data_IF_021188900002
#
_entry.id   IF_021188900002
#
_cell.length_a   1.000
_cell.length_b   1.000
_cell.length_c   1.000
_cell.angle_alpha   90.00
_cell.angle_beta   90.00
_cell.angle_gamma   90.00
#
_symmetry.space_group_name_H-M   'P 1'
#
loop_
_entity.id
_entity.type
_entity.pdbx_description
1 polymer ?
#
# COMPACT_ATOMS: atom_id res chain seq x y z
N UNK A 1 3.11 -6.42 24.67
CA UNK A 1 4.57 -6.12 25.09
C UNK A 1 4.32 -4.13 24.84
N UNK A 2 5.46 -3.60 25.65
CA UNK A 2 5.52 -2.38 25.47
C UNK A 2 5.24 -1.41 23.85
N UNK A 3 6.25 -1.94 22.97
CA UNK A 3 6.13 -1.48 21.45
C UNK A 3 4.52 -2.18 20.82
N UNK A 4 3.52 -2.67 21.36
CA UNK A 4 2.30 -3.59 20.64
C UNK A 4 1.49 -2.00 21.34
N UNK A 5 1.52 -1.99 22.80
CA UNK A 5 1.08 -0.39 23.37
C UNK A 5 1.15 0.32 22.73
N UNK A 6 2.46 0.43 22.69
CA UNK A 6 3.16 1.94 22.08
C UNK A 6 2.22 2.38 20.60
N UNK A 7 2.42 1.27 19.76
CA UNK A 7 1.83 1.15 18.15
C UNK A 7 0.24 1.21 18.74
N UNK A 8 -0.60 0.75 19.65
CA UNK A 8 -2.04 1.37 19.41
C UNK A 8 -2.41 2.31 19.83
N UNK A 9 -1.64 2.84 21.15
CA UNK A 9 -1.97 4.41 21.40
C UNK A 9 -1.53 5.23 20.69
N UNK A 10 -0.12 5.21 19.81
CA UNK A 10 0.11 6.00 18.39
C UNK A 10 -0.86 5.98 17.35
N UNK A 11 -1.75 5.13 17.14
CA UNK A 11 -2.81 5.06 16.33
C UNK A 11 -4.11 5.82 16.92
N UNK A 12 -4.27 5.13 17.73
CA UNK A 12 -5.34 5.97 18.51
C UNK A 12 -4.84 7.63 18.91
N UNK A 13 -3.70 8.04 18.63
CA UNK A 13 -3.70 9.30 18.70
C UNK A 13 -3.82 9.98 16.83
N UNK A 14 -3.58 9.37 16.24
CA UNK A 14 -3.37 9.87 14.85
C UNK A 14 -5.35 9.54 14.08
N UNK A 15 -5.92 9.39 15.35
CA UNK A 15 -7.36 9.22 14.76
C UNK A 15 -8.12 7.98 14.46
N UNK A 16 -6.82 7.01 14.14
CA UNK A 16 -7.12 6.14 13.46
C UNK A 16 -7.89 4.40 14.05
N UNK A 17 -8.89 4.43 13.82
CA UNK A 17 -9.43 3.25 14.49
C UNK A 17 -8.57 2.30 14.45
N UNK A 18 -8.53 1.19 15.84
CA UNK A 18 -8.12 0.57 15.73
C UNK A 18 -9.05 -0.93 16.48
N UNK A 19 -9.56 -1.64 15.89
CA UNK A 19 -10.59 -1.92 16.38
C UNK A 19 -10.97 -4.09 17.00
N UNK A 20 -9.28 -4.06 16.67
CA UNK A 20 -8.84 -5.14 17.11
C UNK A 20 -8.24 -4.94 18.43
N UNK A 21 -8.13 -5.59 20.05
CA UNK A 21 -7.45 -5.36 20.97
C UNK A 21 -6.31 -5.77 20.54
N UNK A 22 -4.76 -5.51 21.33
CA UNK A 22 -3.70 -6.02 21.16
C UNK A 22 -3.84 -7.70 21.72
N UNK A 23 -3.22 -8.84 20.79
CA UNK A 23 -3.36 -9.54 22.04
C UNK A 23 -2.15 -10.34 22.77
N UNK A 24 -1.79 -10.63 23.75
CA UNK A 24 -0.91 -11.29 24.12
C UNK A 24 -0.33 -13.05 23.70
N UNK A 25 0.55 -13.03 22.98
CA UNK A 25 1.16 -14.04 22.38
C UNK A 25 2.23 -14.29 23.21
N UNK A 26 3.53 -15.07 22.28
CA UNK A 26 4.37 -15.63 22.73
C UNK A 26 5.48 -14.93 22.01
N UNK A 27 5.54 -14.25 20.83
CA UNK A 27 5.77 -13.46 19.69
C UNK A 27 6.29 -12.25 20.22
N UNK A 28 6.69 -11.54 20.27
CA UNK A 28 7.02 -10.24 20.64
C UNK A 28 6.57 -9.39 19.54
N UNK A 29 5.85 -7.91 19.67
CA UNK A 29 5.80 -7.40 18.36
C UNK A 29 6.74 -6.95 17.29
N UNK A 30 6.04 -6.85 15.89
CA UNK A 30 7.11 -6.31 14.81
C UNK A 30 7.82 -5.58 14.88
N UNK A 31 9.37 -4.95 14.73
CA UNK A 31 9.93 -3.96 14.34
C UNK A 31 10.93 -3.83 13.17
N UNK A 32 11.14 -3.13 12.90
CA UNK A 32 12.54 -2.70 11.46
C UNK A 32 13.30 -1.78 12.28
N UNK A 33 15.00 -1.70 12.23
CA UNK A 33 15.47 -1.57 12.11
C UNK A 33 16.09 -0.74 11.24
N UNK A 34 16.20 0.73 10.55
CA UNK A 34 16.03 1.27 9.67
C UNK A 34 17.13 2.25 9.31
N UNK A 35 18.28 1.96 8.64
CA UNK A 35 19.36 2.78 8.37
C UNK A 35 19.33 3.55 7.21
N UNK A 36 19.42 4.92 7.28
CA UNK A 36 19.19 5.67 5.97
C UNK A 36 20.32 6.08 5.63
N UNK A 37 20.84 6.16 4.30
CA UNK A 37 22.03 6.83 3.87
C UNK A 37 21.90 8.18 3.63
N UNK A 38 23.29 9.04 3.27
CA UNK A 38 22.87 10.50 2.98
C UNK A 38 22.47 11.00 1.64
N UNK A 39 21.77 9.92 0.84
CA UNK A 39 21.06 9.86 -0.57
C UNK A 39 19.61 9.85 -0.30
N UNK A 40 19.39 9.36 1.18
CA UNK A 40 18.18 9.11 1.56
C UNK A 40 17.46 7.63 1.35
N UNK A 41 18.49 7.01 0.44
CA UNK A 41 18.42 5.44 0.26
C UNK A 41 18.39 4.72 1.78
N UNK A 42 17.62 3.72 2.04
CA UNK A 42 17.81 2.78 2.92
C UNK A 42 18.09 1.40 3.37
N UNK A 43 18.02 0.85 4.26
CA UNK A 43 18.59 -0.67 4.70
C UNK A 43 17.65 -0.43 5.93
N UNK A 44 16.97 -1.93 5.72
CA UNK A 44 15.63 -2.17 6.89
C UNK A 44 16.29 -3.85 7.30
N UNK A 45 16.56 -4.01 8.84
CA UNK A 45 16.37 -5.15 9.21
C UNK A 45 15.36 -5.33 10.26
N UNK A 46 14.33 -6.20 9.78
CA UNK A 46 13.10 -6.71 10.16
C UNK A 46 12.88 -7.54 10.50
N UNK A 47 12.24 -7.70 12.15
CA UNK A 47 11.90 -8.86 12.41
C UNK A 47 10.11 -8.27 12.66
N UNK A 48 9.43 -9.71 12.15
CA UNK A 48 8.57 -9.42 11.90
C UNK A 48 7.35 -10.24 12.84
N UNK A 49 7.77 -10.95 13.64
CA UNK A 49 7.34 -11.59 15.22
C UNK A 49 5.74 -11.72 15.07
N UNK A 50 4.80 -11.30 15.85
CA UNK A 50 3.80 -11.68 15.79
C UNK A 50 2.29 -11.40 14.51
N UNK A 51 3.23 -9.88 14.10
CA UNK A 51 2.60 -9.43 13.04
C UNK A 51 2.44 -10.18 11.64
N UNK A 52 3.70 -11.40 11.68
CA UNK A 52 3.46 -12.39 10.62
C UNK A 52 2.50 -12.89 10.53
N UNK A 53 1.93 -13.91 11.73
CA UNK A 53 0.67 -14.92 11.90
C UNK A 53 -0.33 -14.35 12.17
N UNK A 54 -0.55 -13.30 11.08
CA UNK A 54 -1.97 -12.91 10.50
C UNK A 54 -3.21 -14.13 9.71
N UNK A 55 -4.32 -14.21 10.69
CA UNK A 55 -4.94 -15.15 10.16
C UNK A 55 -6.49 -14.90 9.67
N UNK A 56 -7.16 -15.31 9.16
CA UNK A 56 -8.80 -15.19 8.71
C UNK A 56 -9.27 -14.90 10.18
N UNK A 57 -9.14 -15.55 11.52
CA UNK A 57 -9.35 -15.03 13.01
C UNK A 57 -9.39 -13.38 12.75
N UNK A 58 -7.97 -12.95 12.70
CA UNK A 58 -8.08 -11.48 12.69
C UNK A 58 -8.30 -10.55 12.04
N UNK A 59 -9.18 -11.18 11.12
CA UNK A 59 -10.19 -10.32 9.73
C UNK A 59 -11.57 -9.80 10.77
N UNK A 60 -11.49 -8.52 11.45
CA UNK A 60 -12.62 -8.35 11.55
C UNK A 60 -13.64 -8.36 10.70
N UNK A 61 -15.11 -8.14 11.46
CA UNK A 61 -16.24 -7.93 11.00
C UNK A 61 -16.58 -6.87 10.61
N UNK A 62 -16.24 -5.85 10.21
CA UNK A 62 -16.37 -4.53 10.07
C UNK A 62 -16.44 -3.92 8.64
N UNK A 63 -16.74 -4.72 7.45
CA UNK A 63 -16.69 -3.86 6.37
C UNK A 63 -18.09 -3.10 5.99
N UNK A 64 -19.13 -3.23 6.56
CA UNK A 64 -20.62 -2.86 6.74
C UNK A 64 -20.02 -0.98 6.53
N UNK A 65 -19.86 -0.67 5.11
CA UNK A 65 -19.94 0.86 5.07
C UNK A 65 -18.16 1.03 4.98
N UNK A 66 -17.72 0.78 4.49
CA UNK A 66 -15.90 0.51 4.81
C UNK A 66 -16.00 0.69 2.95
N UNK A 67 -15.17 1.65 2.21
CA UNK A 67 -15.08 1.98 0.70
C UNK A 67 -13.95 0.84 0.19
N UNK A 68 -12.84 0.58 0.75
CA UNK A 68 -11.70 0.29 0.27
C UNK A 68 -11.25 -0.72 1.52
N UNK A 69 -10.71 -1.98 1.39
CA UNK A 69 -9.72 -3.03 2.04
C UNK A 69 -8.72 -2.73 1.35
N UNK A 70 -7.80 -2.47 2.00
CA UNK A 70 -6.02 -2.42 1.90
C UNK A 70 -5.21 -3.45 2.65
N UNK A 71 -4.77 -4.40 1.28
CA UNK A 71 -3.42 -5.04 2.12
C UNK A 71 -2.65 -5.63 1.47
N UNK A 72 -1.21 -5.25 2.45
CA UNK A 72 -0.11 -5.51 2.29
C UNK A 72 0.65 -6.64 2.25
N UNK A 73 1.39 -6.66 0.81
CA UNK A 73 1.76 -8.02 0.43
C UNK A 73 3.05 -8.72 0.89
N UNK A 74 3.61 -8.43 1.98
CA UNK A 74 4.22 -8.78 2.88
C UNK A 74 3.83 -10.11 4.22
N UNK A 75 2.80 -9.51 4.25
CA UNK A 75 2.17 -10.74 4.51
C UNK A 75 1.67 -12.09 3.98
N UNK A 76 2.02 -11.87 2.67
CA UNK A 76 1.94 -13.49 1.83
C UNK A 76 3.02 -14.74 2.11
N UNK A 77 3.85 -13.98 2.88
CA UNK A 77 5.36 -15.42 3.41
C UNK A 77 4.79 -16.43 4.38
N UNK A 78 3.31 -16.42 4.77
CA UNK A 78 2.41 -17.75 5.24
C UNK A 78 1.43 -17.50 4.62
N UNK A 79 0.76 -19.38 4.52
CA UNK A 79 -0.62 -19.37 3.57
C UNK A 79 -1.27 -18.94 4.54
N UNK A 80 -1.48 -18.70 6.06
CA UNK A 80 -2.63 -18.33 6.73
C UNK A 80 -2.68 -16.67 6.20
N UNK A 81 -1.83 -15.56 5.73
CA UNK A 81 -1.97 -14.97 5.31
C UNK A 81 -2.64 -14.75 3.96
N UNK A 82 -2.46 -15.57 3.44
CA UNK A 82 -3.00 -15.37 1.48
C UNK A 82 -4.21 -15.93 1.85
N UNK A 83 -4.74 -17.06 2.86
CA UNK A 83 -5.90 -17.17 2.70
C UNK A 83 -6.85 -15.68 3.86
N UNK A 84 -6.62 -15.85 4.55
CA UNK A 84 -7.02 -14.73 5.29
C UNK A 84 -7.15 -13.01 4.44
N UNK A 85 -6.42 -13.26 3.12
CA UNK A 85 -6.49 -12.06 2.50
C UNK A 85 -7.39 -12.03 1.53
N UNK A 86 -7.38 -13.21 0.52
CA UNK A 86 -8.49 -13.63 0.24
C UNK A 86 -9.93 -13.92 0.70
N UNK A 87 -10.01 -14.11 1.63
CA UNK A 87 -11.04 -14.03 2.37
C UNK A 87 -11.68 -12.88 2.85
N UNK A 88 -10.75 -11.41 3.08
CA UNK A 88 -10.93 -10.49 3.68
C UNK A 88 -11.52 -9.86 2.23
N UNK A 89 -10.98 -9.42 1.22
CA UNK A 89 -11.16 -9.11 -0.20
C UNK A 89 -12.62 -9.98 -0.49
N UNK A 90 -12.76 -10.89 -0.12
CA UNK A 90 -14.05 -11.88 -1.07
C UNK A 90 -15.10 -10.94 0.55
N UNK A 91 -15.25 -10.52 1.53
CA UNK A 91 -16.39 -10.49 2.12
C UNK A 91 -16.21 -9.07 2.29
N UNK A 92 -15.10 -7.60 1.77
CA UNK A 92 -15.49 -6.60 1.65
C UNK A 92 -15.87 -6.78 0.35
N UNK A 93 -16.09 -7.12 -0.89
CA UNK A 93 -17.12 -7.30 -1.94
C UNK A 93 -18.14 -7.40 -1.94
N UNK A 94 -18.64 -8.61 -1.20
CA UNK A 94 -19.50 -8.88 -1.15
C UNK A 94 -20.48 -7.88 0.38
N UNK A 95 -20.08 -6.93 1.12
CA UNK A 95 -20.52 -5.82 1.62
C UNK A 95 -20.69 -4.23 0.62
N UNK A 96 -19.98 -4.84 -0.80
CA UNK A 96 -20.14 -3.56 -1.95
C UNK A 96 -18.93 -2.68 -1.39
N UNK A 97 -18.00 -3.00 -1.31
CA UNK A 97 -16.44 -1.94 -1.33
C UNK A 97 -15.76 -2.90 -2.48
N UNK A 98 -14.84 -2.20 -2.27
CA UNK A 98 -13.71 -2.80 -3.05
C UNK A 98 -12.22 -2.81 -2.14
N UNK A 99 -11.40 -3.88 -2.53
CA UNK A 99 -10.00 -4.67 -2.14
C UNK A 99 -9.04 -4.03 -3.02
N UNK A 100 -8.04 -3.45 -2.33
CA UNK A 100 -6.99 -2.85 -3.13
C UNK A 100 -5.59 -3.92 -2.45
N UNK A 101 -4.53 -4.00 -3.26
CA UNK A 101 -3.45 -4.81 -2.43
C UNK A 101 -2.35 -3.75 -2.87
N UNK A 102 -0.92 -3.57 -2.23
CA UNK A 102 0.56 -3.30 -2.21
C UNK A 102 1.25 -4.61 -2.96
N UNK A 103 1.46 -4.50 -3.89
CA UNK A 103 2.74 -5.85 -4.17
C UNK A 103 4.08 -5.63 -3.24
N UNK A 104 4.33 -4.64 -2.14
CA UNK A 104 5.56 -4.05 -1.65
C UNK A 104 6.67 -4.65 -1.73
N UNK A 105 7.02 -5.61 -2.30
CA UNK A 105 8.71 -5.47 -2.89
C UNK A 105 8.84 -6.36 -4.00
N UNK A 106 10.09 -6.39 -5.03
CA UNK A 106 10.20 -7.57 -6.08
C UNK A 106 10.60 -8.67 -5.27
N UNK A 107 11.28 -8.66 -4.56
CA UNK A 107 11.85 -10.14 -3.94
C UNK A 107 10.62 -10.88 -3.05
N UNK A 108 9.18 -10.01 -2.88
CA UNK A 108 7.95 -11.07 -2.64
C UNK A 108 7.39 -11.13 -3.42
N UNK A 109 7.28 -10.47 -4.59
CA UNK A 109 6.53 -10.63 -5.61
C UNK A 109 7.56 -11.81 -6.60
N UNK A 110 8.60 -12.20 -6.32
CA UNK A 110 9.08 -13.32 -7.07
C UNK A 110 8.80 -14.31 -6.67
N UNK A 111 9.25 -14.13 -4.36
CA UNK A 111 8.81 -15.90 -4.02
C UNK A 111 7.23 -16.32 -4.28
N UNK A 112 6.40 -15.14 -4.19
CA UNK A 112 4.73 -15.20 -4.16
C UNK A 112 4.30 -14.95 -5.71
N UNK A 113 4.96 -15.42 -6.47
CA UNK A 113 4.14 -14.55 -7.91
C UNK A 113 3.16 -15.11 -8.34
N UNK A 114 3.06 -15.80 -8.59
CA UNK A 114 1.36 -16.69 -8.65
C UNK A 114 -0.02 -16.89 -8.15
N UNK A 115 0.70 -16.51 -6.81
CA UNK A 115 -0.23 -15.82 -5.88
C UNK A 115 -0.64 -14.69 -5.90
N UNK A 116 -0.02 -13.56 -5.94
CA UNK A 116 -0.27 -12.29 -6.59
C UNK A 116 -0.84 -12.22 -7.76
N UNK A 117 -0.47 -13.01 -8.97
CA UNK A 117 -1.35 -13.02 -10.13
C UNK A 117 -2.71 -13.36 -9.55
N UNK A 118 -2.90 -14.62 -9.09
CA UNK A 118 -4.31 -14.95 -8.88
C UNK A 118 -5.41 -13.61 -7.94
N UNK A 119 -4.28 -13.63 -7.02
CA UNK A 119 -4.90 -12.43 -6.01
C UNK A 119 -5.96 -11.28 -7.00
N UNK A 120 -4.77 -10.83 -7.96
CA UNK A 120 -4.79 -9.80 -8.94
C UNK A 120 -5.61 -10.40 -9.54
N UNK A 121 -5.65 -11.23 -10.18
CA UNK A 121 -6.90 -11.38 -11.52
C UNK A 121 -8.46 -11.96 -10.79
N UNK A 122 -8.41 -12.38 -9.36
CA UNK A 122 -9.80 -12.48 -9.04
C UNK A 122 -10.41 -11.99 -7.85
N UNK A 123 -9.49 -11.54 -6.90
CA UNK A 123 -10.20 -11.00 -5.31
C UNK A 123 -9.83 -9.19 -5.52
N UNK A 124 -8.91 -8.90 -5.69
CA UNK A 124 -8.94 -7.08 -5.97
C UNK A 124 -9.12 -6.39 -7.53
N UNK A 125 -9.64 -5.30 -7.14
CA UNK A 125 -10.31 -4.36 -7.63
C UNK A 125 -8.91 -3.26 -7.88
N UNK A 126 -7.80 -3.20 -7.18
CA UNK A 126 -6.94 -2.05 -7.04
C UNK A 126 -5.66 -2.75 -7.16
N UNK A 127 -4.52 -2.60 -7.90
CA UNK A 127 -2.97 -3.05 -7.39
C UNK A 127 -2.16 -1.95 -7.55
N UNK A 128 -1.42 -2.06 -6.77
CA UNK A 128 -0.04 -0.95 -6.14
C UNK A 128 0.62 -1.19 -6.03
N UNK A 129 1.88 -0.83 -7.27
CA UNK A 129 3.04 -1.20 -7.22
C UNK A 129 4.32 -0.60 -7.79
N UNK A 130 5.51 -0.64 -7.79
CA UNK A 130 6.44 0.12 -8.18
C UNK A 130 6.81 -0.45 -9.64
N UNK A 131 7.82 0.24 -10.28
CA UNK A 131 7.93 -0.37 -11.83
C UNK A 131 9.03 -1.85 -11.48
N UNK A 132 9.78 -2.00 -10.92
CA UNK A 132 10.47 -2.96 -10.60
C UNK A 132 9.66 -4.32 -9.71
N UNK A 133 8.37 -3.86 -8.87
CA UNK A 133 7.30 -5.27 -8.49
C UNK A 133 6.96 -5.20 -9.91
N UNK A 134 6.31 -4.70 -10.80
CA UNK A 134 5.33 -5.25 -11.71
C UNK A 134 6.51 -6.25 -12.72
N UNK A 135 7.79 -5.36 -12.81
CA UNK A 135 8.42 -6.08 -13.92
C UNK A 135 8.85 -7.47 -13.44
N UNK A 136 8.96 -8.03 -12.01
CA UNK A 136 9.27 -8.91 -11.24
C UNK A 136 8.13 -9.96 -11.66
N UNK A 137 6.90 -9.43 -11.17
CA UNK A 137 5.72 -10.00 -11.40
C UNK A 137 5.36 -10.75 -12.06
N UNK A 138 5.36 -9.99 -13.47
CA UNK A 138 4.95 -10.43 -15.06
C UNK A 138 6.03 -10.86 -15.76
N UNK A 139 7.35 -11.14 -15.28
CA UNK A 139 8.73 -11.64 -15.65
C UNK A 139 9.23 -11.11 -16.86
N UNK A 140 8.79 -9.64 -17.08
CA UNK A 140 9.37 -8.91 -18.30
C UNK A 140 10.05 -7.21 -17.80
N UNK A 141 11.66 -7.12 -18.47
CA UNK A 141 11.64 -5.66 -19.02
C UNK A 141 11.24 -5.01 -19.34
N UNK A 142 9.75 -5.05 -20.07
CA UNK A 142 9.11 -4.01 -20.41
C UNK A 142 8.08 -3.59 -19.52
N UNK A 143 7.96 -2.49 -18.55
CA UNK A 143 6.90 -2.02 -17.74
C UNK A 143 5.46 -1.97 -18.38
N UNK A 144 5.25 -1.28 -19.92
CA UNK A 144 4.15 -1.27 -20.36
C UNK A 144 3.57 -2.70 -21.11
N UNK A 145 4.57 -3.85 -20.74
CA UNK A 145 3.69 -4.65 -21.34
C UNK A 145 3.60 -5.88 -19.57
N UNK A 146 4.18 -5.42 -18.68
CA UNK A 146 3.81 -5.76 -17.37
C UNK A 146 2.18 -5.15 -16.80
N UNK A 147 2.31 -4.15 -17.13
CA UNK A 147 1.52 -2.85 -16.70
C UNK A 147 -0.29 -3.45 -17.78
N UNK A 148 0.18 -3.71 -19.10
CA UNK A 148 -1.07 -4.11 -19.84
C UNK A 148 -1.93 -4.96 -19.60
N UNK A 149 -0.76 -6.34 -19.30
CA UNK A 149 -0.52 -7.52 -17.95
C UNK A 149 -2.13 -7.45 -17.07
N UNK A 150 -1.29 -6.57 -16.27
CA UNK A 150 -2.10 -6.57 -15.22
C UNK A 150 -3.08 -5.60 -15.46
N UNK A 151 -3.66 -4.71 -15.86
CA UNK A 151 -4.93 -4.03 -16.22
C UNK A 151 -5.60 -4.73 -16.83
N UNK A 152 -5.36 -6.02 -17.95
CA UNK A 152 -6.42 -7.10 -18.61
C UNK A 152 -7.01 -7.56 -17.59
N UNK A 153 -6.82 -7.66 -16.10
CA UNK A 153 -7.05 -8.64 -15.14
C UNK A 153 -7.69 -7.85 -14.15
N UNK A 154 -7.00 -6.43 -13.76
CA UNK A 154 -7.68 -5.76 -12.43
C UNK A 154 -8.12 -4.56 -13.04
N UNK A 155 -9.54 -4.17 -12.24
CA UNK A 155 -9.71 -2.72 -12.83
C UNK A 155 -9.29 -1.62 -12.78
N UNK A 156 -8.15 -1.27 -11.54
CA UNK A 156 -7.02 -0.32 -11.64
C UNK A 156 -5.96 -0.75 -11.23
N UNK A 157 -4.97 0.21 -11.59
CA UNK A 157 -3.24 -0.51 -11.41
C UNK A 157 -2.51 0.71 -11.20
N UNK A 158 -1.64 0.94 -10.51
CA UNK A 158 -1.36 2.07 -10.56
C UNK A 158 -0.02 1.59 -10.41
N UNK A 159 1.37 2.55 -11.19
CA UNK A 159 2.86 1.90 -10.96
C UNK A 159 3.21 3.47 -10.50
N UNK A 160 4.12 3.49 -9.53
CA UNK A 160 5.04 4.48 -9.23
C UNK A 160 6.39 4.02 -9.73
N UNK A 161 7.30 5.35 -10.22
CA UNK A 161 8.57 5.30 -11.18
C UNK A 161 9.62 6.41 -10.56
N UNK A 162 9.48 6.33 -9.33
CA UNK A 162 10.87 6.79 -8.32
C UNK A 162 10.85 8.21 -9.22
N UNK A 163 11.07 9.29 -9.04
CA UNK A 163 11.30 10.68 -9.73
C UNK A 163 10.44 10.79 -10.79
N UNK A 164 10.49 9.85 -11.56
CA UNK A 164 9.20 9.94 -12.98
C UNK A 164 8.19 9.99 -13.05
N UNK A 165 6.84 10.27 -13.60
CA UNK A 165 5.67 10.34 -14.10
C UNK A 165 5.00 8.99 -13.00
N UNK A 166 3.89 8.98 -12.29
CA UNK A 166 3.18 8.18 -11.66
C UNK A 166 2.53 7.49 -12.78
N UNK A 167 1.94 6.36 -13.09
CA UNK A 167 1.48 5.66 -14.43
C UNK A 167 0.24 5.26 -13.59
N UNK A 168 -1.16 5.62 -13.95
CA UNK A 168 -2.05 4.66 -13.17
C UNK A 168 -3.08 4.48 -13.99
N UNK A 169 -3.89 3.36 -15.07
CA UNK A 169 -4.66 2.66 -15.75
C UNK A 169 -6.30 2.12 -15.07
N UNK A 170 -7.30 2.32 -15.87
CA UNK A 170 -8.45 2.32 -15.73
C UNK A 170 -8.99 2.21 -16.39
N UNK A 171 -9.73 1.05 -16.86
CA UNK A 171 -11.00 0.76 -18.09
C UNK A 171 -9.55 1.06 -19.62
N UNK A 172 -8.27 0.29 -19.53
CA UNK A 172 -7.71 0.69 -20.82
C UNK A 172 -6.86 1.82 -20.69
N UNK A 173 -7.63 3.21 -19.93
CA UNK A 173 -6.95 4.52 -20.04
C UNK A 173 -5.92 4.74 -18.96
N UNK A 174 -4.37 4.94 -19.63
CA UNK A 174 -3.90 5.42 -18.94
C UNK A 174 -3.52 6.72 -18.59
N UNK A 175 -3.53 7.00 -17.58
CA UNK A 175 -3.11 8.57 -16.71
C UNK A 175 -1.56 9.06 -16.50
N UNK A 176 -1.34 9.80 -16.23
CA UNK A 176 0.08 10.27 -15.87
C UNK A 176 0.18 11.42 -15.34
N UNK A 177 0.49 11.17 -13.66
CA UNK A 177 0.46 12.05 -12.52
C UNK A 177 1.74 12.12 -12.52
N UNK A 178 2.20 13.89 -12.59
CA UNK A 178 3.46 14.34 -13.20
C UNK A 178 4.35 14.12 -11.07
N UNK A 179 5.48 14.19 -10.98
CA UNK A 179 6.03 14.04 -9.87
C UNK A 179 6.76 15.82 -9.39
N UNK A 180 6.18 16.12 -8.64
CA UNK A 180 7.21 17.70 -8.49
C UNK A 180 9.11 16.73 -7.65
N UNK A 181 9.72 17.17 -8.24
CA UNK A 181 11.34 17.27 -7.36
C UNK A 181 11.56 18.10 -6.10
N UNK A 182 11.88 16.74 -5.15
CA UNK A 182 11.48 16.72 -3.72
C UNK A 182 13.31 16.35 -3.83
N UNK A 183 14.31 16.80 -2.73
CA UNK A 183 15.58 16.06 -2.40
C UNK A 183 15.27 15.13 -1.38
N UNK A 184 15.40 14.27 -1.36
CA UNK A 184 15.04 12.84 -0.48
C UNK A 184 15.93 12.98 0.79
N UNK A 185 15.08 12.91 1.80
CA UNK A 185 15.89 12.63 3.10
C UNK A 185 15.55 11.28 3.53
N UNK A 186 14.58 10.47 3.62
CA UNK A 186 14.14 9.12 4.01
C UNK A 186 13.01 8.65 3.03
N UNK A 187 13.35 7.75 2.57
CA UNK A 187 12.34 7.18 1.42
C UNK A 187 11.36 6.32 1.64
N UNK A 188 11.93 5.63 3.59
CA UNK A 188 10.48 4.81 3.57
C UNK A 188 9.36 5.39 4.16
N UNK A 189 8.19 4.51 3.94
CA UNK A 189 7.09 4.72 3.62
C UNK A 189 6.36 5.68 2.52
N UNK A 190 7.62 6.02 1.74
CA UNK A 190 6.75 6.88 0.10
C UNK A 190 5.46 5.92 -0.19
N UNK A 191 5.79 4.21 -0.59
CA UNK A 191 4.86 3.25 -1.41
C UNK A 191 3.55 4.03 -0.51
N UNK A 192 4.11 3.79 0.86
CA UNK A 192 2.51 3.43 1.92
C UNK A 192 2.05 5.11 1.65
N UNK A 193 2.78 5.80 1.66
CA UNK A 193 1.74 7.49 1.64
C UNK A 193 1.07 7.64 0.13
N UNK A 194 1.74 7.02 -0.65
CA UNK A 194 1.29 7.06 -2.24
C UNK A 194 -0.04 6.36 -2.29
N UNK A 195 0.16 4.93 -1.19
CA UNK A 195 -1.19 4.17 -1.52
C UNK A 195 -2.36 4.51 -0.75
N UNK A 196 -2.02 5.78 0.41
CA UNK A 196 -2.85 6.41 1.05
C UNK A 196 -3.74 7.12 0.55
N UNK A 197 -2.69 8.29 -0.47
CA UNK A 197 -2.91 8.98 -1.04
C UNK A 197 -4.28 9.01 -2.25
N UNK A 198 -3.41 8.00 -2.76
CA UNK A 198 -4.69 6.89 -4.01
C UNK A 198 -5.78 6.74 -3.13
N UNK A 199 -5.74 5.72 -2.83
CA UNK A 199 -7.28 5.34 -2.68
C UNK A 199 -7.61 6.07 -1.65
N UNK A 200 -7.58 7.34 -1.09
CA UNK A 200 -8.75 8.62 -0.68
C UNK A 200 -9.17 9.15 -1.41
N UNK A 201 -8.41 9.72 -2.72
CA UNK A 201 -8.93 10.28 -3.76
C UNK A 201 -9.73 9.15 -4.66
N UNK A 202 -9.37 7.70 -4.63
CA UNK A 202 -10.56 6.89 -4.83
C UNK A 202 -11.48 6.81 -4.15
N UNK A 203 -11.61 6.54 -3.13
CA UNK A 203 -12.48 6.68 -1.92
C UNK A 203 -13.76 7.57 -1.86
N UNK A 204 -13.04 8.75 -2.11
CA UNK A 204 -13.98 10.01 -1.98
C UNK A 204 -14.35 10.37 -3.54
N UNK A 205 -14.28 9.14 -4.10
CA UNK A 205 -14.87 9.45 -5.84
C UNK A 205 -14.67 10.28 -6.59
N UNK A 206 -13.39 10.71 -6.43
CA UNK A 206 -12.12 11.59 -7.37
C UNK A 206 -12.10 10.50 -8.53
N UNK A 207 -11.58 11.52 -9.88
CA UNK A 207 -11.01 10.99 -11.30
C UNK A 207 -9.73 10.45 -10.64
N UNK A 208 -9.35 9.13 -11.73
CA UNK A 208 -8.19 8.80 -11.92
C UNK A 208 -6.60 9.30 -11.50
N UNK A 209 -6.50 10.43 -12.65
CA UNK A 209 -5.81 11.49 -12.23
C UNK A 209 -5.24 12.52 -11.07
N UNK A 210 -6.65 12.84 -10.75
CA UNK A 210 -6.78 13.55 -9.28
C UNK A 210 -6.12 12.40 -7.86
N UNK A 211 -6.36 11.28 -8.25
CA UNK A 211 -6.25 10.21 -7.35
C UNK A 211 -4.87 10.11 -7.41
N UNK A 212 -4.49 9.78 -8.56
CA UNK A 212 -2.75 10.03 -8.71
C UNK A 212 -1.73 10.81 -8.06
N UNK A 213 -2.58 12.41 -8.60
CA UNK A 213 -1.75 13.13 -7.92
C UNK A 213 -1.96 13.47 -5.94
N UNK A 214 -2.59 13.07 -6.03
CA UNK A 214 -2.51 12.83 -3.93
C UNK A 214 -2.20 11.58 -4.01
N UNK A 215 -1.99 10.60 -4.31
CA UNK A 215 -0.84 10.30 -4.01
C UNK A 215 0.70 10.50 -3.74
N UNK A 216 0.73 11.21 -5.23
CA UNK A 216 2.47 11.71 -5.18
C UNK A 216 2.03 12.79 -4.21
N UNK A 217 1.59 13.51 -3.99
CA UNK A 217 1.82 14.54 -2.91
C UNK A 217 2.13 14.14 -1.66
N UNK A 218 1.49 12.98 -1.12
CA UNK A 218 1.16 12.33 0.14
C UNK A 218 3.02 11.76 0.13
N UNK A 219 3.33 10.94 -0.48
CA UNK A 219 4.38 10.85 -1.08
C UNK A 219 5.49 11.43 -1.52
N UNK A 220 5.38 12.64 -1.72
CA UNK A 220 6.60 13.73 -1.85
C UNK A 220 6.43 14.38 -0.25
N UNK A 221 5.54 14.58 0.52
CA UNK A 221 5.62 15.04 1.85
C UNK A 221 6.54 13.98 3.10
N UNK A 222 6.30 12.67 2.70
CA UNK A 222 7.00 11.84 3.55
C UNK A 222 8.54 11.29 3.49
N UNK A 223 8.75 12.04 1.86
CA UNK A 223 9.98 11.40 1.96
C UNK A 223 10.87 13.06 2.59
N UNK A 224 10.61 13.91 2.34
CA UNK A 224 11.11 15.32 2.75
C UNK A 224 11.64 15.43 4.41
N UNK A 225 11.43 14.43 4.99
CA UNK A 225 12.16 13.96 6.21
C UNK A 225 12.26 12.45 6.90
N UNK A 226 12.83 12.68 8.12
CA UNK A 226 13.17 11.03 8.64
C UNK A 226 12.02 10.20 9.30
N UNK A 227 11.80 9.31 8.80
CA UNK A 227 10.32 8.22 9.45
C UNK A 227 9.12 8.61 8.32
N UNK A 228 8.16 7.22 8.04
CA UNK A 228 7.41 7.08 7.34
C UNK A 228 5.68 7.43 7.67
N UNK A 229 5.78 8.59 8.89
CA UNK A 229 4.41 9.42 9.32
C UNK A 229 4.38 10.44 8.56
N UNK A 230 3.48 11.23 8.17
CA UNK A 230 3.18 12.26 7.78
C UNK A 230 3.88 13.43 8.83
N UNK A 231 4.21 14.23 8.39
CA UNK A 231 4.99 15.60 9.51
C UNK A 231 3.41 17.01 9.28
N UNK A 232 3.17 16.88 7.98
CA UNK A 232 2.26 18.32 7.51
C UNK A 232 0.98 17.77 7.95
N UNK A 233 -0.45 18.33 8.17
CA UNK A 233 -1.14 18.16 7.02
C UNK A 233 -1.34 17.85 5.78
N UNK A 234 -1.50 16.98 5.45
CA UNK A 234 -2.01 16.09 3.88
C UNK A 234 -3.14 16.82 3.85
N UNK A 235 -4.02 16.70 3.91
CA UNK A 235 -5.54 16.84 3.76
C UNK A 235 -5.41 18.56 3.47
N UNK A 236 -4.51 19.36 4.02
CA UNK A 236 -4.31 20.90 4.12
C UNK A 236 -3.31 20.93 2.38
N UNK A 237 -2.88 19.94 2.45
CA UNK A 237 -1.57 19.96 1.00
C UNK A 237 -2.23 19.75 -0.12
N UNK A 238 -3.73 18.70 -0.19
CA UNK A 238 -4.37 18.31 -1.24
C UNK A 238 -5.34 19.77 -1.32
N UNK A 239 -6.02 20.48 -0.38
CA UNK A 239 -6.26 21.71 -0.17
C UNK A 239 -5.87 22.87 -1.48
N UNK A 240 -4.29 22.85 -1.21
CA UNK A 240 -3.77 24.14 -2.06
C UNK A 240 -3.58 23.57 -3.14
N UNK A 241 -3.46 22.15 -3.66
CA UNK A 241 -2.98 21.59 -5.02
C UNK A 241 -4.32 21.97 -5.49
N UNK A 242 -5.87 22.23 -4.97
CA UNK A 242 -7.31 22.19 -5.79
C UNK A 242 -7.30 20.89 -5.91
N UNK A 243 -7.20 19.59 -5.15
CA UNK A 243 -7.47 18.38 -4.96
C UNK A 243 -8.61 17.92 -4.13
N UNK A 244 -8.94 18.63 -3.15
CA UNK A 244 -10.12 18.50 -2.27
C UNK A 244 -11.59 18.39 -3.20
#
# INVERSE_FOLDING_TARGET
>A
DALGQFFAESLAASGTAFPLPPQAVDLPTSRSMIFVSPDGERSMNTYLGAGADISSADVPDIFAGSDILFLEGYLFDKPEGKTAFSEAATRMKAAGGRAAISISDPFCAERHRADFQALIAGDVDIAIGNAAEWMTLYQTEDLDAALRQAAAVCAVVACTRSGAPVWAIQNGVRVEAPVTAVTPVDATGAGDQFAAGFLFGLATGRDLETAARKGVIAASEVIGHIGQRPQADVRALFAAAGLL
#
